data_IF_695492556866
#
_entry.id   IF_695492556866
#
_cell.length_a   1.000
_cell.length_b   1.000
_cell.length_c   1.000
_cell.angle_alpha   90.00
_cell.angle_beta   90.00
_cell.angle_gamma   90.00
#
_symmetry.space_group_name_H-M   'P 1'
#
loop_
_entity.id
_entity.type
_entity.pdbx_description
1 polymer ?
#
# COMPACT_ATOMS: atom_id res chain seq x y z
N UNK A 1 -5.49 -19.25 -3.74
CA UNK A 1 -5.39 -20.76 -4.62
C UNK A 1 -6.22 -19.61 -5.82
N UNK A 2 -6.78 -18.41 -5.91
CA UNK A 2 -7.22 -17.52 -7.03
C UNK A 2 -6.71 -16.49 -7.22
N UNK A 3 -5.58 -16.13 -6.73
CA UNK A 3 -4.53 -15.00 -7.77
C UNK A 3 -3.89 -15.74 -8.87
N UNK A 4 -3.29 -16.71 -9.59
CA UNK A 4 -2.67 -17.26 -10.54
C UNK A 4 -3.80 -16.94 -11.62
N UNK A 5 -4.80 -17.41 -11.58
CA UNK A 5 -6.84 -17.25 -12.14
C UNK A 5 -6.62 -15.42 -12.72
N UNK A 6 -6.42 -14.77 -11.64
CA UNK A 6 -6.65 -13.21 -11.86
C UNK A 6 -5.59 -12.73 -12.29
N UNK A 7 -4.44 -13.15 -12.34
CA UNK A 7 -3.43 -12.48 -13.36
C UNK A 7 -3.36 -13.08 -14.74
N UNK A 8 -3.57 -14.05 -14.96
CA UNK A 8 -4.04 -14.23 -16.29
C UNK A 8 -5.42 -13.89 -16.61
N UNK A 9 -6.13 -13.45 -15.82
CA UNK A 9 -7.35 -12.57 -16.25
C UNK A 9 -7.03 -11.14 -16.55
N UNK A 10 -5.95 -10.53 -15.88
CA UNK A 10 -5.14 -9.05 -16.10
C UNK A 10 -4.40 -9.03 -17.58
N UNK A 11 -3.58 -10.18 -17.88
CA UNK A 11 -3.10 -10.59 -19.19
C UNK A 11 -4.14 -10.79 -20.49
N UNK A 12 -5.37 -11.40 -19.99
CA UNK A 12 -6.28 -11.08 -21.26
C UNK A 12 -7.22 -10.29 -21.38
N UNK A 13 -7.01 -9.02 -20.64
CA UNK A 13 -7.30 -7.58 -20.57
C UNK A 13 -6.02 -6.85 -21.32
N UNK A 14 -5.29 -7.10 -21.65
CA UNK A 14 -4.41 -6.63 -22.34
C UNK A 14 -2.97 -5.82 -20.96
N UNK A 15 -3.10 -6.47 -19.69
CA UNK A 15 -1.99 -6.57 -19.21
C UNK A 15 -0.46 -7.44 -19.60
N UNK A 16 0.64 -6.48 -19.76
CA UNK A 16 1.72 -6.87 -20.70
C UNK A 16 2.92 -7.19 -18.87
N UNK A 17 2.75 -8.49 -18.60
CA UNK A 17 3.75 -8.68 -17.80
C UNK A 17 5.42 -9.07 -17.87
N UNK A 18 6.28 -8.88 -17.24
CA UNK A 18 7.30 -9.33 -17.93
C UNK A 18 7.57 -10.92 -17.96
N UNK A 19 8.96 -11.53 -19.06
CA UNK A 19 8.34 -12.80 -19.67
C UNK A 19 10.12 -13.08 -19.10
N UNK A 20 10.04 -14.68 -18.95
CA UNK A 20 11.44 -15.18 -19.00
C UNK A 20 11.30 -15.20 -20.46
N UNK A 21 12.56 -16.29 -21.33
CA UNK A 21 13.19 -16.31 -22.54
C UNK A 21 12.22 -17.58 -22.79
N UNK A 22 11.49 -18.48 -21.80
CA UNK A 22 10.29 -19.11 -22.11
C UNK A 22 9.21 -18.78 -22.57
N UNK A 23 9.06 -17.35 -22.37
CA UNK A 23 7.58 -16.98 -22.56
C UNK A 23 6.74 -17.56 -21.82
N UNK A 24 7.17 -17.69 -20.79
CA UNK A 24 6.03 -17.69 -19.38
C UNK A 24 6.46 -16.25 -18.48
N UNK A 25 5.14 -15.84 -17.58
CA UNK A 25 5.26 -14.70 -17.04
C UNK A 25 6.59 -14.73 -15.89
N UNK A 26 7.27 -13.95 -15.81
CA UNK A 26 8.52 -13.86 -15.08
C UNK A 26 8.03 -13.43 -13.46
N UNK A 27 8.43 -14.40 -12.47
CA UNK A 27 8.12 -13.78 -11.17
C UNK A 27 9.46 -13.47 -10.02
N UNK A 28 9.69 -12.51 -9.00
CA UNK A 28 10.51 -12.00 -8.53
C UNK A 28 10.57 -12.69 -7.36
N UNK A 29 11.92 -12.11 -6.38
CA UNK A 29 11.73 -12.52 -4.71
C UNK A 29 11.61 -11.30 -4.30
N UNK A 30 10.69 -11.17 -3.44
CA UNK A 30 10.80 -10.48 -1.88
C UNK A 30 11.07 -11.04 -0.90
N UNK A 31 11.07 -9.76 -0.21
CA UNK A 31 11.60 -10.21 1.68
C UNK A 31 10.33 -11.22 2.34
N UNK A 32 10.55 -11.94 2.92
CA UNK A 32 9.67 -13.02 3.47
C UNK A 32 9.15 -13.97 2.63
N UNK A 33 9.39 -13.86 1.31
CA UNK A 33 8.61 -15.22 0.60
C UNK A 33 10.11 -16.52 0.44
N UNK A 34 9.06 -17.41 0.40
CA UNK A 34 10.04 -18.85 0.65
C UNK A 34 10.64 -18.97 -1.06
N UNK A 35 9.85 -18.39 -2.28
CA UNK A 35 10.15 -18.95 -3.73
C UNK A 35 9.77 -17.52 -3.97
N UNK A 36 10.31 -17.32 -5.34
CA UNK A 36 9.70 -16.00 -6.04
C UNK A 36 8.18 -16.69 -6.63
N UNK A 37 7.66 -15.79 -6.57
CA UNK A 37 5.83 -16.28 -6.83
C UNK A 37 5.07 -14.56 -7.34
N UNK A 38 5.84 -13.42 -7.38
CA UNK A 38 5.35 -12.23 -7.69
C UNK A 38 5.54 -12.06 -9.43
N UNK A 39 4.42 -11.99 -9.62
CA UNK A 39 4.40 -11.31 -11.54
C UNK A 39 4.52 -9.62 -11.24
N UNK A 40 5.22 -9.38 -12.58
CA UNK A 40 5.82 -7.86 -12.43
C UNK A 40 5.57 -7.26 -13.49
N UNK A 41 5.96 -6.06 -13.80
CA UNK A 41 6.07 -5.10 -14.74
C UNK A 41 7.26 -4.33 -14.44
N UNK A 42 9.17 -4.60 -14.42
CA UNK A 42 9.56 -4.12 -13.96
C UNK A 42 9.33 -3.51 -12.77
N UNK A 43 9.62 -2.04 -11.79
CA UNK A 43 9.13 -1.63 -11.18
C UNK A 43 7.74 -0.90 -10.82
N UNK A 44 6.79 -0.83 -11.78
CA UNK A 44 5.91 -0.25 -11.87
C UNK A 44 4.97 -1.06 -12.42
N UNK A 45 4.37 -2.19 -11.36
CA UNK A 45 3.49 -3.09 -11.83
C UNK A 45 2.06 -3.00 -11.30
N UNK A 46 1.75 -1.91 -9.96
CA UNK A 46 0.62 -1.27 -9.61
C UNK A 46 0.10 -0.55 -10.93
N UNK A 47 0.86 0.81 -11.93
CA UNK A 47 0.57 1.16 -12.73
C UNK A 47 -0.12 0.38 -13.55
N UNK A 48 0.86 -0.72 -14.34
CA UNK A 48 -0.07 -1.55 -15.06
C UNK A 48 -0.89 -2.23 -14.70
N UNK A 49 -1.93 -2.56 -13.77
CA UNK A 49 -2.79 -2.77 -13.07
C UNK A 49 -3.65 -2.36 -13.07
N UNK A 50 -3.26 -0.51 -13.01
CA UNK A 50 -4.55 0.39 -12.54
C UNK A 50 -4.98 0.38 -14.14
N UNK A 51 -3.68 0.81 -14.95
CA UNK A 51 -4.48 0.59 -16.45
C UNK A 51 -5.24 0.01 -17.06
N UNK A 52 -4.47 -1.17 -16.75
CA UNK A 52 -5.62 -2.11 -17.58
C UNK A 52 -6.97 -2.29 -16.79
N UNK A 53 -6.90 -2.10 -15.72
CA UNK A 53 -8.37 -2.07 -14.82
C UNK A 53 -9.39 -0.87 -15.41
N UNK A 54 -8.69 0.64 -15.73
CA UNK A 54 -9.41 1.53 -15.83
C UNK A 54 -10.14 0.96 -17.63
N UNK A 55 -9.07 1.02 -18.57
CA UNK A 55 -9.39 0.47 -19.59
C UNK A 55 -10.56 -0.67 -19.51
N UNK A 56 -10.66 -1.60 -18.74
CA UNK A 56 -11.38 -2.47 -18.85
C UNK A 56 -12.67 -2.01 -18.25
N UNK A 57 -12.65 -1.36 -17.18
CA UNK A 57 -14.07 -0.50 -17.12
C UNK A 57 -14.93 0.35 -17.53
N UNK A 58 -13.78 1.45 -18.25
CA UNK A 58 -14.68 2.31 -19.41
C UNK A 58 -15.20 1.20 -20.40
N UNK A 59 -14.17 0.46 -20.83
CA UNK A 59 -15.09 -0.64 -21.97
C UNK A 59 -16.16 -1.01 -21.85
N UNK A 60 -16.35 -1.69 -20.30
CA UNK A 60 -17.77 -1.97 -20.04
C UNK A 60 -18.76 -1.35 -19.83
N UNK A 61 -18.44 0.00 -19.88
CA UNK A 61 -19.75 1.31 -20.08
C UNK A 61 -19.93 2.05 -18.27
N UNK A 62 -18.71 1.44 -17.54
CA UNK A 62 -19.21 1.71 -15.98
C UNK A 62 -18.88 3.16 -16.04
N UNK A 63 -20.49 3.91 -14.79
CA UNK A 63 -20.40 5.53 -14.91
C UNK A 63 -19.01 5.60 -13.97
N UNK A 64 -18.43 6.79 -14.23
CA UNK A 64 -17.35 6.98 -13.51
C UNK A 64 -17.21 8.75 -13.01
N UNK A 65 -17.46 9.06 -11.67
CA UNK A 65 -17.61 10.12 -11.01
C UNK A 65 -16.58 10.55 -10.58
N UNK A 66 -15.74 11.13 -11.25
CA UNK A 66 -14.14 11.99 -10.60
C UNK A 66 -14.48 13.11 -10.28
N UNK A 67 -13.73 13.29 -9.30
CA UNK A 67 -13.36 14.18 -8.43
C UNK A 67 -15.02 14.71 -7.10
N UNK A 68 -15.48 13.69 -6.85
CA UNK A 68 -16.70 13.19 -6.29
C UNK A 68 -15.88 12.98 -4.36
N UNK A 69 -16.37 13.51 -3.50
CA UNK A 69 -16.38 12.93 -1.94
C UNK A 69 -17.18 12.21 -1.34
N UNK A 70 -17.02 11.19 -1.19
CA UNK A 70 -18.18 10.88 -0.52
C UNK A 70 -18.18 11.00 1.19
N UNK A 71 -18.98 11.53 1.61
CA UNK A 71 -19.27 12.01 3.00
C UNK A 71 -20.11 11.36 4.03
N UNK A 72 -20.77 10.08 3.39
CA UNK A 72 -22.18 9.84 4.01
C UNK A 72 -22.59 8.62 3.68
N UNK A 73 -22.93 7.19 4.15
CA UNK A 73 -23.64 6.55 3.63
C UNK A 73 -25.20 6.20 4.37
N UNK A 74 -26.30 5.67 3.19
CA UNK A 74 -27.63 6.03 3.02
C UNK A 74 -27.81 5.11 4.24
N UNK A 75 -29.16 4.68 4.89
CA UNK A 75 -30.03 3.57 5.23
C UNK A 75 -30.89 3.16 5.08
N UNK A 76 -31.80 2.21 4.95
CA UNK A 76 -32.97 1.61 5.44
C UNK A 76 -32.83 0.90 6.37
N UNK A 77 -33.40 1.16 7.68
CA UNK A 77 -32.88 0.03 8.84
C UNK A 77 -31.68 0.13 8.98
N UNK A 78 -30.85 -1.20 9.23
CA UNK A 78 -30.05 -1.61 9.23
C UNK A 78 -29.00 -1.88 7.80
N UNK A 79 -29.65 -1.56 7.03
CA UNK A 79 -29.23 -2.19 5.20
C UNK A 79 -28.79 -0.73 4.70
N UNK A 80 -27.23 -0.55 4.19
CA UNK A 80 -26.94 0.60 3.31
C UNK A 80 -27.66 0.73 1.90
N UNK A 81 -28.33 1.55 1.31
CA UNK A 81 -29.05 2.22 0.65
C UNK A 81 -28.08 3.15 -0.29
N UNK A 82 -27.08 3.48 -0.12
CA UNK A 82 -26.56 4.67 -1.02
C UNK A 82 -25.68 5.39 -0.22
N UNK A 83 -25.20 6.52 -0.88
CA UNK A 83 -24.29 7.57 -0.35
C UNK A 83 -24.77 8.88 -0.60
N UNK A 84 -24.20 9.92 0.26
CA UNK A 84 -24.24 11.06 -0.03
C UNK A 84 -22.81 11.84 -0.38
N UNK A 85 -22.42 12.37 -1.44
CA UNK A 85 -21.18 13.13 -1.76
C UNK A 85 -21.13 14.59 -2.26
N UNK A 86 -20.29 15.70 -2.14
CA UNK A 86 -19.84 16.59 -3.18
C UNK A 86 -19.00 16.51 -4.29
N UNK A 87 -18.84 17.24 -5.15
CA UNK A 87 -17.90 17.64 -5.96
C UNK A 87 -16.85 18.27 -5.64
N UNK A 88 -15.85 18.13 -5.85
CA UNK A 88 -14.51 19.12 -5.66
C UNK A 88 -14.24 20.31 -6.55
N UNK A 89 -14.80 19.96 -7.63
CA UNK A 89 -14.73 21.05 -8.90
C UNK A 89 -15.79 22.38 -8.27
N UNK A 90 -16.83 22.04 -8.18
CA UNK A 90 -18.30 22.95 -7.42
C UNK A 90 -19.28 23.19 -6.23
N UNK A 91 -18.69 22.06 -5.54
CA UNK A 91 -19.56 21.95 -4.34
C UNK A 91 -19.98 21.67 -4.56
N UNK A 92 -21.11 21.10 -5.67
CA UNK A 92 -22.44 20.38 -5.75
C UNK A 92 -22.65 19.12 -4.95
N UNK A 93 -23.78 18.75 -4.09
CA UNK A 93 -23.84 17.76 -3.97
C UNK A 93 -25.49 16.41 -4.33
N UNK A 94 -24.66 15.52 -4.18
CA UNK A 94 -25.20 14.09 -4.62
C UNK A 94 -25.61 13.49 -3.75
N UNK A 95 -26.88 12.65 -4.18
CA UNK A 95 -27.12 11.59 -3.40
C UNK A 95 -27.35 10.54 -4.43
N UNK A 96 -26.67 9.34 -4.06
CA UNK A 96 -26.84 7.72 -4.71
C UNK A 96 -27.46 6.93 -4.57
N UNK A 97 -28.16 6.51 -5.10
CA UNK A 97 -29.21 5.04 -4.57
C UNK A 97 -28.53 4.31 -4.89
N UNK A 98 -28.52 3.34 -4.12
CA UNK A 98 -27.68 1.88 -4.25
C UNK A 98 -28.71 0.20 -3.88
N UNK A 99 -28.38 -0.33 -4.47
CA UNK A 99 -28.86 -1.49 -3.71
C UNK A 99 -27.92 -2.35 -3.35
N UNK A 100 -26.74 -2.09 -3.05
CA UNK A 100 -25.24 -2.41 -2.62
C UNK A 100 -24.09 -1.41 -2.97
N UNK A 101 -23.75 -1.21 -1.65
CA UNK A 101 -22.35 -0.63 -1.90
C UNK A 101 -20.79 -1.46 -1.47
N UNK A 102 -19.99 -0.82 -2.28
CA UNK A 102 -18.58 -1.20 -1.92
C UNK A 102 -17.49 -0.49 -1.56
N UNK A 103 -16.46 -0.39 -0.54
CA UNK A 103 -16.08 -0.10 0.05
C UNK A 103 -14.62 -0.39 -0.78
N UNK A 104 -13.76 0.46 -1.49
CA UNK A 104 -12.84 0.28 -2.01
C UNK A 104 -11.63 1.15 -1.97
N UNK A 105 -11.70 1.94 -0.36
CA UNK A 105 -11.44 3.56 -0.59
C UNK A 105 -9.50 3.64 0.16
N UNK A 106 -9.30 2.38 0.08
CA UNK A 106 -7.69 2.42 0.41
C UNK A 106 -7.64 2.17 2.11
N UNK A 107 -5.69 2.77 2.12
CA UNK A 107 -6.39 2.63 3.85
C UNK A 107 -6.20 3.85 4.40
N UNK A 108 -5.47 3.76 6.01
CA UNK A 108 -5.16 5.59 6.77
C UNK A 108 -3.99 5.72 7.07
N UNK A 109 -2.24 5.85 6.16
CA UNK A 109 -1.44 5.69 6.51
C UNK A 109 -1.00 7.33 6.29
N UNK A 110 -2.10 8.43 5.74
CA UNK A 110 -1.98 9.41 5.57
C UNK A 110 -1.82 10.65 7.37
N UNK A 111 -2.65 9.51 8.13
CA UNK A 111 -2.65 9.74 9.76
C UNK A 111 -1.44 9.63 10.57
N UNK A 112 -0.16 9.31 9.61
CA UNK A 112 1.47 9.60 10.43
C UNK A 112 1.64 10.40 9.18
N UNK A 113 2.83 11.56 9.77
CA UNK A 113 3.37 12.39 9.20
C UNK A 113 4.31 11.92 8.09
N UNK A 114 5.34 10.37 8.28
CA UNK A 114 6.14 10.18 7.48
C UNK A 114 5.60 8.80 7.01
N UNK A 115 5.21 8.91 5.65
CA UNK A 115 3.95 7.41 4.89
C UNK A 115 3.97 7.65 3.51
N UNK A 116 4.08 6.71 2.82
CA UNK A 116 4.27 6.47 1.61
C UNK A 116 2.97 6.17 0.51
N UNK A 117 1.91 6.20 1.43
CA UNK A 117 0.38 6.21 0.80
C UNK A 117 0.20 7.69 0.24
N UNK A 118 -0.72 7.60 -0.56
CA UNK A 118 -1.79 8.42 -1.44
C UNK A 118 -1.90 9.27 -0.41
N UNK A 119 -2.44 11.07 -0.95
CA UNK A 119 -3.10 11.95 -0.16
C UNK A 119 -4.41 11.35 0.31
N UNK A 120 -5.08 10.81 -0.37
CA UNK A 120 -6.36 10.42 -0.25
C UNK A 120 -6.62 9.46 0.83
N UNK A 121 -5.43 8.27 1.12
CA UNK A 121 -5.14 7.69 2.53
C UNK A 121 -5.74 8.05 3.99
N UNK A 122 -6.48 9.30 3.52
CA UNK A 122 -7.23 9.56 4.94
C UNK A 122 -8.39 8.62 6.05
N UNK A 123 -8.66 7.61 5.69
CA UNK A 123 -9.35 7.05 6.45
C UNK A 123 -10.44 6.81 6.02
N UNK A 124 -10.99 7.18 5.10
CA UNK A 124 -12.60 7.80 5.09
C UNK A 124 -13.48 6.83 4.88
N UNK A 125 -13.39 5.71 4.33
CA UNK A 125 -13.51 4.42 4.41
C UNK A 125 -14.10 3.77 5.53
N UNK A 126 -13.14 3.75 6.20
CA UNK A 126 -13.20 3.16 7.75
C UNK A 126 -14.50 3.73 8.78
N UNK A 127 -13.99 5.28 8.53
CA UNK A 127 -15.45 6.30 9.50
C UNK A 127 -16.60 6.24 8.97
N UNK A 128 -16.42 6.01 7.03
CA UNK A 128 -17.72 5.82 6.85
C UNK A 128 -18.57 4.65 6.84
N UNK A 129 -17.65 3.36 7.34
CA UNK A 129 -18.41 1.79 7.69
C UNK A 129 -18.35 1.77 8.82
N UNK A 130 -17.92 2.47 9.92
CA UNK A 130 -17.96 2.73 11.46
C UNK A 130 -19.33 3.37 11.53
N UNK A 131 -19.55 4.76 10.84
CA UNK A 131 -20.57 5.49 11.29
C UNK A 131 -21.61 4.67 10.75
N UNK A 132 -21.74 3.66 10.03
CA UNK A 132 -22.57 3.18 9.07
C UNK A 132 -23.45 1.89 10.23
N UNK A 133 -22.34 1.88 11.46
CA UNK A 133 -22.43 0.73 12.25
C UNK A 133 -21.80 -0.63 12.13
N UNK A 134 -20.94 -0.73 10.93
CA UNK A 134 -20.06 -1.56 11.10
C UNK A 134 -19.12 -1.76 11.67
N UNK A 135 -18.38 -3.19 12.30
CA UNK A 135 -17.67 -2.98 13.28
C UNK A 135 -15.63 -3.13 12.35
N UNK A 136 -15.19 -2.71 12.90
CA UNK A 136 -13.96 -2.71 12.27
C UNK A 136 -12.84 -3.64 13.54
N UNK A 137 -11.75 -3.66 12.38
CA UNK A 137 -10.68 -5.09 13.43
C UNK A 137 -9.38 -4.64 12.95
N UNK A 138 -8.78 -5.20 13.92
CA UNK A 138 -7.08 -5.05 13.55
C UNK A 138 -6.29 -3.88 13.41
N UNK A 139 -7.12 -2.55 13.60
CA UNK A 139 -6.97 -1.75 13.64
C UNK A 139 -4.97 -0.97 13.73
N UNK A 140 -4.60 -1.49 15.39
CA UNK A 140 -3.58 -1.61 15.46
C UNK A 140 -2.61 -1.77 14.69
N UNK A 141 -2.53 -2.70 13.90
CA UNK A 141 -1.89 -3.01 12.95
C UNK A 141 -1.49 -2.36 11.90
N UNK A 142 -0.07 -1.54 12.05
CA UNK A 142 0.56 -0.75 10.83
C UNK A 142 2.15 -1.64 10.69
N UNK A 143 1.49 -1.53 9.41
CA UNK A 143 3.07 -1.71 8.94
C UNK A 143 3.96 -0.63 8.01
N UNK A 144 5.34 -0.67 8.53
CA UNK A 144 5.89 0.30 8.16
C UNK A 144 7.02 -0.27 6.97
N UNK A 145 6.95 0.28 6.00
CA UNK A 145 7.92 -0.23 4.63
C UNK A 145 9.58 0.36 4.99
N UNK A 146 10.20 -0.33 5.19
CA UNK A 146 11.51 0.10 5.75
C UNK A 146 12.46 1.29 4.70
N UNK A 147 12.15 1.52 3.27
CA UNK A 147 12.53 2.01 2.64
C UNK A 147 11.65 3.37 2.43
N UNK A 148 12.07 4.29 2.48
CA UNK A 148 10.93 5.75 2.07
C UNK A 148 12.30 6.63 2.19
N UNK A 149 12.05 7.54 1.26
CA UNK A 149 13.09 8.68 0.78
C UNK A 149 12.79 9.16 2.07
N UNK A 150 14.14 9.95 2.52
CA UNK A 150 14.22 10.65 3.52
C UNK A 150 14.49 12.18 3.90
N UNK A 151 15.44 12.46 2.36
CA UNK A 151 15.69 13.41 1.87
C UNK A 151 14.99 13.72 0.35
N UNK A 152 15.09 14.91 -0.25
CA UNK A 152 14.40 16.09 0.67
C UNK A 152 13.26 15.94 1.34
N UNK A 153 13.20 17.22 2.45
CA UNK A 153 11.59 16.66 3.17
C UNK A 153 10.46 17.24 2.55
N UNK A 154 10.27 17.65 1.07
CA UNK A 154 9.02 17.73 0.26
C UNK A 154 8.57 16.57 -0.29
N UNK A 155 9.69 15.12 -0.22
CA UNK A 155 9.52 13.87 -0.51
C UNK A 155 9.68 12.79 0.05
N UNK A 156 9.69 13.21 1.60
CA UNK A 156 9.78 12.40 2.76
C UNK A 156 9.09 11.28 2.71
N UNK A 157 8.86 10.24 2.72
CA UNK A 157 8.12 9.58 2.69
C UNK A 157 7.81 8.23 1.97
N UNK A 158 8.22 9.22 0.53
CA UNK A 158 7.71 8.15 -1.24
C UNK A 158 8.39 7.13 -0.72
N UNK A 159 7.94 5.89 -1.69
CA UNK A 159 8.23 4.53 -1.37
C UNK A 159 9.51 4.47 -2.41
N UNK A 160 10.31 3.56 -1.52
CA UNK A 160 11.64 3.02 -2.39
C UNK A 160 11.32 1.53 -2.67
N UNK A 161 10.45 1.25 -3.72
CA UNK A 161 10.87 -0.10 -3.73
C UNK A 161 11.63 -1.54 -3.17
N UNK A 162 10.69 -2.19 -2.69
CA UNK A 162 11.56 -3.34 -2.55
C UNK A 162 12.27 -4.38 -3.21
N UNK A 163 11.97 -4.02 -4.65
CA UNK A 163 12.54 -4.41 -5.82
C UNK A 163 14.38 -3.91 -5.81
N UNK A 164 14.66 -2.79 -5.10
CA UNK A 164 16.07 -2.26 -5.01
C UNK A 164 17.05 -3.47 -4.30
N UNK A 165 16.23 -4.01 -2.99
CA UNK A 165 17.14 -4.78 -1.92
C UNK A 165 16.77 -6.25 -2.85
N UNK A 166 15.69 -6.66 -3.36
CA UNK A 166 15.84 -8.11 -4.51
C UNK A 166 16.65 -7.86 -5.49
N UNK A 167 17.14 -7.16 -6.39
CA UNK A 167 18.53 -6.77 -7.35
C UNK A 167 19.62 -6.48 -6.62
N UNK A 168 19.97 -6.51 -5.34
CA UNK A 168 20.86 -6.66 -4.24
C UNK A 168 21.12 -5.36 -3.97
N UNK A 169 20.41 -4.78 -3.52
CA UNK A 169 20.41 -3.33 -3.09
C UNK A 169 20.75 -3.48 -1.45
N UNK A 170 22.65 -2.75 -1.33
CA UNK A 170 23.03 -2.85 0.37
C UNK A 170 22.69 -1.42 1.41
N UNK A 171 22.29 -2.69 2.69
CA UNK A 171 22.15 -1.30 3.44
C UNK A 171 23.02 -1.20 4.53
N UNK A 172 23.80 0.19 4.38
CA UNK A 172 24.74 0.42 5.17
C UNK A 172 24.40 1.43 6.10
N UNK A 173 24.97 1.73 7.28
CA UNK A 173 24.78 2.73 8.15
C UNK A 173 26.00 3.96 7.51
N UNK A 174 26.27 4.71 8.51
CA UNK A 174 27.09 6.31 8.41
C UNK A 174 28.82 5.53 8.51
N UNK A 175 28.86 4.69 9.52
CA UNK A 175 30.36 3.85 9.44
C UNK A 175 30.42 3.08 8.07
N UNK A 176 29.85 2.86 6.90
CA UNK A 176 29.76 2.25 5.74
C UNK A 176 29.67 0.54 6.34
N UNK A 177 29.32 0.47 7.53
CA UNK A 177 28.86 -1.24 7.72
C UNK A 177 28.07 -1.54 7.14
N UNK A 178 27.19 -3.00 6.56
CA UNK A 178 26.04 -3.67 5.89
C UNK A 178 25.88 -3.95 7.07
N UNK A 179 25.13 -2.94 8.47
CA UNK A 179 24.63 -3.51 9.47
C UNK A 179 23.24 -4.88 9.61
N UNK A 180 22.82 -5.03 8.37
CA UNK A 180 21.73 -6.00 8.79
C UNK A 180 22.29 -7.42 9.21
N UNK A 181 23.18 -7.66 8.89
CA UNK A 181 23.54 -8.91 9.60
C UNK A 181 23.81 -9.28 10.89
N UNK A 182 23.61 -7.87 11.72
CA UNK A 182 23.54 -7.54 13.48
C UNK A 182 22.30 -7.60 13.66
N UNK A 183 21.52 -7.72 12.67
CA UNK A 183 19.95 -7.91 13.44
C UNK A 183 18.87 -9.17 12.82
N UNK A 184 19.76 -9.90 12.36
CA UNK A 184 19.13 -11.38 11.94
C UNK A 184 18.72 -12.07 13.37
N UNK A 185 17.13 -12.35 12.98
CA UNK A 185 16.60 -13.22 14.37
C UNK A 185 17.20 -14.30 14.21
N UNK A 186 17.18 -15.07 15.74
CA UNK A 186 17.70 -16.26 15.29
C UNK A 186 16.29 -17.36 14.89
N UNK A 187 15.35 -17.39 14.49
CA UNK A 187 14.24 -17.83 13.68
C UNK A 187 14.42 -17.89 12.62
N UNK A 188 15.16 -16.99 12.28
CA UNK A 188 15.28 -16.28 10.68
C UNK A 188 17.46 -16.82 10.48
N UNK A 189 17.71 -17.03 11.21
CA UNK A 189 18.95 -17.44 10.99
C UNK A 189 19.65 -18.52 9.76
N UNK A 190 18.67 -19.64 9.84
CA UNK A 190 18.79 -20.77 8.78
C UNK A 190 18.77 -20.34 7.37
N UNK A 191 17.86 -19.70 7.39
CA UNK A 191 17.35 -18.83 5.78
C UNK A 191 18.29 -17.88 5.23
N UNK A 192 18.96 -17.08 6.12
CA UNK A 192 19.86 -15.52 5.82
C UNK A 192 21.20 -15.53 5.92
N UNK A 193 21.63 -15.47 4.70
CA UNK A 193 23.28 -15.23 4.90
C UNK A 193 24.19 -14.71 6.53
N UNK A 194 24.97 -15.56 6.46
CA UNK A 194 26.05 -14.92 7.56
C UNK A 194 27.29 -14.34 7.19
N UNK A 195 27.31 -14.32 6.36
CA UNK A 195 28.77 -13.36 5.23
C UNK A 195 27.97 -12.44 4.57
N UNK A 196 29.02 -11.91 4.30
CA UNK A 196 28.71 -10.73 3.32
C UNK A 196 29.16 -11.30 2.14
N UNK A 197 29.85 -12.34 1.75
CA UNK A 197 30.57 -13.21 0.63
C UNK A 197 29.34 -13.85 0.21
N UNK A 198 28.84 -14.87 1.23
CA UNK A 198 27.33 -15.72 0.59
C UNK A 198 26.61 -14.56 0.07
N UNK A 199 26.37 -13.62 1.22
CA UNK A 199 24.88 -13.02 0.66
C UNK A 199 24.97 -12.26 -0.96
N UNK A 200 25.70 -11.94 -1.62
CA UNK A 200 26.64 -11.21 -2.85
C UNK A 200 26.83 -12.27 -3.61
N UNK A 201 26.98 -13.59 -3.60
CA UNK A 201 27.05 -14.78 -4.28
C UNK A 201 25.74 -14.94 -3.88
N UNK A 202 24.55 -15.07 -3.71
CA UNK A 202 22.77 -15.32 -3.50
C UNK A 202 22.49 -13.96 -4.38
N UNK A 203 22.81 -13.23 -4.95
CA UNK A 203 22.48 -12.21 -5.64
C UNK A 203 23.04 -12.34 -6.98
N UNK A 204 23.96 -12.66 -7.38
CA UNK A 204 24.60 -13.26 -8.38
C UNK A 204 23.89 -14.32 -9.00
N UNK A 205 24.20 -15.49 -8.52
CA UNK A 205 23.06 -16.76 -8.37
C UNK A 205 21.68 -16.45 -9.21
N UNK A 206 20.71 -15.29 -8.41
CA UNK A 206 19.12 -15.39 -8.67
C UNK A 206 19.52 -13.86 -9.73
N UNK A 207 20.30 -12.59 -10.05
CA UNK A 207 19.68 -12.29 -10.85
C UNK A 207 20.51 -12.67 -12.24
N UNK A 208 21.28 -13.65 -12.28
CA UNK A 208 21.84 -14.27 -13.52
C UNK A 208 20.92 -15.21 -13.97
N UNK A 209 19.52 -15.67 -13.21
CA UNK A 209 18.52 -16.61 -13.80
C UNK A 209 18.64 -18.20 -12.79
N UNK A 210 19.41 -17.95 -12.08
CA UNK A 210 19.94 -19.23 -11.65
C UNK A 210 19.06 -19.41 -10.25
N UNK A 211 19.06 -20.59 -10.22
CA UNK A 211 18.19 -20.98 -8.56
C UNK A 211 19.15 -20.60 -7.44
N UNK A 212 19.36 -19.66 -6.34
CA UNK A 212 20.10 -20.03 -5.15
C UNK A 212 20.70 -21.50 -4.67
N UNK A 213 21.99 -21.20 -4.38
CA UNK A 213 22.64 -22.59 -3.59
C UNK A 213 23.28 -22.22 -2.34
N UNK A 214 22.94 -20.83 -2.12
CA UNK A 214 23.31 -20.28 -0.79
C UNK A 214 22.17 -19.39 0.01
N UNK A 215 22.19 -19.43 1.06
CA UNK A 215 21.43 -17.95 1.97
C UNK A 215 21.01 -16.68 1.73
N UNK A 216 19.99 -16.39 1.45
CA UNK A 216 19.48 -15.14 1.20
C UNK A 216 20.43 -14.01 1.76
N UNK A 217 20.58 -12.96 1.61
CA UNK A 217 20.78 -11.41 2.10
C UNK A 217 19.63 -11.09 3.06
N UNK A 218 20.20 -10.79 3.93
CA UNK A 218 19.43 -9.99 5.58
C UNK A 218 18.41 -8.81 5.05
N UNK A 219 19.28 -8.32 3.95
CA UNK A 219 18.19 -6.97 3.71
C UNK A 219 16.98 -7.62 3.12
N UNK A 220 16.85 -8.70 2.61
CA UNK A 220 15.57 -9.48 2.43
C UNK A 220 14.93 -10.29 3.38
N UNK A 221 14.90 -9.58 4.71
CA UNK A 221 14.08 -10.30 6.18
C UNK A 221 13.17 -9.31 5.83
N UNK A 222 12.17 -9.58 6.55
CA UNK A 222 10.75 -9.11 6.72
C UNK A 222 10.80 -7.61 7.33
N UNK A 223 9.65 -6.70 6.73
CA UNK A 223 9.70 -5.54 6.51
C UNK A 223 9.89 -4.91 8.15
N UNK A 224 8.99 -5.75 9.17
CA UNK A 224 9.52 -5.38 10.07
C UNK A 224 10.67 -5.27 10.88
N UNK A 225 11.35 -6.24 10.81
CA UNK A 225 12.83 -6.59 11.06
C UNK A 225 13.36 -5.06 10.56
N UNK A 226 13.81 -5.17 9.00
CA UNK A 226 14.32 -3.91 8.35
C UNK A 226 14.09 -2.91 8.63
N UNK A 227 12.65 -2.18 9.31
CA UNK A 227 12.61 -0.91 9.75
C UNK A 227 13.07 -0.64 11.39
N UNK A 228 13.03 -1.74 12.10
CA UNK A 228 13.51 -1.96 13.48
C UNK A 228 14.95 -1.49 13.42
N UNK A 229 15.55 -2.19 12.37
CA UNK A 229 17.32 -2.53 12.32
C UNK A 229 17.69 -0.73 12.18
N UNK A 230 17.17 -0.03 10.83
CA UNK A 230 17.46 0.93 10.60
C UNK A 230 17.54 2.21 11.33
N UNK A 231 15.70 2.13 12.49
CA UNK A 231 15.86 2.68 13.40
C UNK A 231 16.73 2.58 14.38
N UNK A 232 17.09 1.67 14.76
CA UNK A 232 18.30 0.89 15.72
C UNK A 232 19.46 1.98 15.47
N UNK A 233 19.79 1.49 14.60
CA UNK A 233 20.95 2.63 13.48
C UNK A 233 20.56 4.08 13.97
N UNK A 234 19.82 4.75 13.61
CA UNK A 234 19.72 6.21 13.50
C UNK A 234 19.53 6.22 15.27
N UNK A 235 18.79 5.54 16.03
CA UNK A 235 18.66 6.01 17.56
C UNK A 235 20.45 5.88 18.04
N UNK A 236 21.06 4.82 17.48
CA UNK A 236 22.77 4.95 18.03
C UNK A 236 23.00 5.79 17.35
N UNK A 237 23.15 6.47 16.61
CA UNK A 237 23.82 7.98 16.40
C UNK A 237 24.72 7.27 14.88
N UNK A 238 24.72 5.91 13.99
CA UNK A 238 24.79 6.04 13.29
C UNK A 238 24.18 5.73 11.79
N UNK A 239 22.68 6.44 12.02
CA UNK A 239 22.14 7.09 10.77
C UNK A 239 22.59 7.59 9.87
N UNK A 240 21.90 8.12 8.71
CA UNK A 240 22.61 8.86 7.35
C UNK A 240 22.20 10.45 7.89
N UNK A 241 22.64 11.27 7.35
CA UNK A 241 22.62 12.97 8.10
C UNK A 241 21.03 13.34 7.91
N UNK A 242 19.74 12.69 7.20
CA UNK A 242 18.46 12.98 7.30
C UNK A 242 17.88 12.11 8.16
N UNK A 243 18.64 11.33 9.08
CA UNK A 243 17.43 10.01 9.99
C UNK A 243 17.35 8.97 9.15
N UNK A 244 17.84 8.46 8.24
CA UNK A 244 17.55 7.03 7.70
C UNK A 244 18.93 6.26 7.71
N UNK A 245 18.99 5.29 7.09
CA UNK A 245 20.23 4.22 6.05
C UNK A 245 20.90 4.95 5.23
N UNK A 246 22.14 4.14 4.07
CA UNK A 246 21.89 4.44 2.93
C UNK A 246 22.02 2.70 2.14
N UNK A 247 21.22 3.28 1.08
CA UNK A 247 20.71 2.09 0.51
C UNK A 247 21.26 2.01 -0.91
N UNK A 248 22.35 1.32 -0.99
CA UNK A 248 23.42 1.27 -2.29
C UNK A 248 22.84 0.24 -3.38
N UNK A 249 23.00 0.55 -4.68
CA UNK A 249 22.56 -0.58 -5.49
C UNK A 249 23.87 -0.08 -6.79
N UNK A 250 24.38 0.80 -6.84
CA UNK A 250 25.58 1.36 -7.47
C UNK A 250 26.66 0.38 -8.22
N UNK A 251 26.71 -0.78 -7.48
CA UNK A 251 27.98 -1.78 -8.00
C UNK A 251 26.89 -2.95 -9.15
N UNK A 252 25.68 -2.70 -9.15
CA UNK A 252 24.86 -3.33 -10.41
C UNK A 252 25.31 -2.55 -11.51
N UNK A 253 25.56 -1.42 -12.02
CA UNK A 253 25.90 -0.83 -12.99
C UNK A 253 25.01 -0.23 -13.35
N UNK A 254 25.18 1.41 -14.60
CA UNK A 254 23.75 2.03 -14.81
C UNK A 254 22.90 1.15 -15.66
N UNK A 255 23.76 0.63 -16.48
CA UNK A 255 22.77 -0.73 -17.59
C UNK A 255 21.74 -1.75 -17.00
N UNK A 256 22.15 -2.33 -16.06
CA UNK A 256 21.27 -2.85 -15.30
C UNK A 256 20.19 -2.41 -14.40
N UNK A 257 20.97 -1.09 -13.68
CA UNK A 257 19.74 -0.13 -12.84
C UNK A 257 18.57 -0.01 -13.77
N UNK A 258 18.92 0.71 -14.87
CA UNK A 258 18.38 1.39 -15.90
C UNK A 258 17.28 0.52 -16.07
N UNK A 259 17.93 -0.96 -16.69
CA UNK A 259 16.77 -2.16 -17.03
C UNK A 259 15.86 -2.53 -15.80
N UNK A 260 16.14 -2.42 -14.93
CA UNK A 260 15.27 -3.08 -13.57
C UNK A 260 14.81 -2.48 -12.86
N UNK A 261 15.27 -1.06 -12.41
CA UNK A 261 14.99 -0.33 -11.75
C UNK A 261 14.46 1.05 -12.13
N UNK A 262 14.23 1.29 -13.75
CA UNK A 262 14.13 2.74 -14.40
C UNK A 262 13.12 3.52 -13.41
N UNK A 263 11.93 3.41 -12.74
CA UNK A 263 11.30 4.28 -12.02
C UNK A 263 11.84 4.81 -11.15
N UNK A 264 12.78 3.93 -10.31
CA UNK A 264 13.10 4.24 -8.88
C UNK A 264 14.51 5.24 -9.43
N UNK A 265 15.43 4.76 -10.55
CA UNK A 265 16.09 6.13 -10.85
C UNK A 265 15.96 7.01 -11.24
N UNK A 266 14.84 6.84 -12.11
CA UNK A 266 14.23 8.15 -11.99
C UNK A 266 13.66 9.16 -11.14
N UNK A 267 12.94 8.39 -10.14
CA UNK A 267 12.49 9.19 -8.78
C UNK A 267 13.66 9.83 -8.31
N UNK A 268 14.95 8.93 -7.76
CA UNK A 268 15.74 9.84 -7.12
C UNK A 268 16.52 11.39 -7.98
N UNK A 269 16.48 10.58 -8.95
CA UNK A 269 17.38 11.82 -9.90
C UNK A 269 16.47 13.42 -10.20
N UNK A 270 15.27 12.67 -10.33
CA UNK A 270 14.37 13.94 -10.40
C UNK A 270 13.97 14.70 -9.26
N UNK A 271 13.67 14.04 -8.25
CA UNK A 271 12.73 14.33 -6.36
C UNK A 271 14.35 14.76 -5.96
N UNK A 272 15.53 14.04 -5.75
CA UNK A 272 16.26 14.24 -4.73
C UNK A 272 17.62 14.92 -5.48
N UNK A 273 17.83 14.72 -6.99
CA UNK A 273 19.25 15.30 -7.74
C UNK A 273 20.25 14.04 -7.27
N UNK A 274 19.93 12.77 -6.76
CA UNK A 274 21.09 11.68 -6.60
C UNK A 274 20.76 10.32 -7.99
N UNK A 275 21.74 10.59 -8.25
CA UNK A 275 21.98 9.08 -9.34
C UNK A 275 22.71 7.58 -8.46
N UNK A 276 21.36 7.34 -8.63
CA UNK A 276 21.70 5.60 -7.81
C UNK A 276 22.09 4.77 -8.51
N UNK A 277 23.03 4.64 -9.80
CA UNK A 277 24.18 3.92 -10.83
C UNK A 277 25.50 4.49 -9.93
N UNK A 278 25.62 5.41 -9.49
CA UNK A 278 27.07 6.24 -8.99
C UNK A 278 27.02 6.32 -7.36
N UNK A 279 25.95 6.74 -6.85
CA UNK A 279 25.66 7.06 -5.31
C UNK A 279 24.79 6.11 -4.01
N UNK A 280 24.87 5.88 -3.47
CA UNK A 280 23.80 5.64 -2.36
C UNK A 280 22.32 6.19 -2.25
N UNK A 281 21.58 5.82 -1.94
CA UNK A 281 20.25 6.26 -1.51
C UNK A 281 20.07 6.36 0.23
N UNK A 282 19.35 7.59 0.09
CA UNK A 282 19.41 7.85 1.82
C UNK A 282 17.49 7.29 1.95
N UNK A 283 17.86 6.44 2.90
CA UNK A 283 15.71 5.87 3.01
C UNK A 283 15.91 5.30 4.50
N UNK A 284 14.63 5.42 4.69
CA UNK A 284 14.46 5.32 6.53
C UNK A 284 12.40 4.64 6.43
N UNK A 285 12.29 4.26 7.79
CA UNK A 285 10.95 3.49 7.72
C UNK A 285 10.17 4.67 7.41
N UNK A 286 9.07 3.93 6.48
CA UNK A 286 7.51 5.13 5.98
C UNK A 286 6.25 4.24 6.76
N UNK A 287 5.23 4.61 6.96
CA UNK A 287 4.02 4.20 7.09
C UNK A 287 3.69 4.07 6.11
N UNK A 288 3.14 2.25 5.56
CA UNK A 288 2.82 2.25 4.43
C UNK A 288 1.90 1.36 3.92
N UNK A 289 1.02 0.35 5.13
CA UNK A 289 -0.03 -0.23 4.90
C UNK A 289 -0.50 -0.53 6.17
N UNK A 290 -2.09 -0.71 6.06
CA UNK A 290 -3.11 -0.86 7.36
C UNK A 290 -3.43 -2.27 7.03
N UNK A 291 -3.15 -3.68 8.27
CA UNK A 291 -4.06 -4.70 7.81
C UNK A 291 -5.13 -5.06 8.19
N UNK A 292 -5.30 -3.62 9.46
CA UNK A 292 -6.87 -3.74 10.14
C UNK A 292 -7.63 -2.95 9.17
N UNK A 293 -9.15 -2.85 9.33
CA UNK A 293 -9.93 -2.50 8.77
C UNK A 293 -11.42 -2.88 8.96
N UNK A 294 -12.27 -2.54 8.29
CA UNK A 294 -13.79 -3.26 8.12
C UNK A 294 -13.69 -4.75 8.38
N UNK A 295 -14.64 -5.10 9.13
CA UNK A 295 -14.76 -7.04 9.59
C UNK A 295 -15.70 -7.06 7.93
N UNK A 296 -15.47 -8.25 7.46
CA UNK A 296 -15.89 -8.44 6.37
C UNK A 296 -15.98 -10.14 6.66
N UNK A 297 -17.08 -11.06 5.88
CA UNK A 297 -17.11 -12.07 5.64
C UNK A 297 -16.30 -12.26 4.45
N UNK A 298 -15.25 -13.78 4.54
CA UNK A 298 -14.37 -14.00 4.18
C UNK A 298 -14.73 -14.53 2.61
N UNK A 299 -15.94 -14.98 2.31
CA UNK A 299 -16.50 -15.73 1.06
C UNK A 299 -17.08 -14.64 0.35
N UNK A 300 -17.59 -13.80 1.24
CA UNK A 300 -18.65 -12.71 0.54
C UNK A 300 -18.21 -11.38 0.11
N UNK A 301 -17.45 -11.07 1.37
CA UNK A 301 -16.88 -9.55 1.38
C UNK A 301 -17.86 -8.08 2.01
N UNK A 302 -19.12 -8.85 2.41
CA UNK A 302 -20.23 -8.21 3.18
C UNK A 302 -19.49 -8.16 4.64
N UNK A 303 -20.06 -6.71 4.95
CA UNK A 303 -19.85 -6.15 6.03
C UNK A 303 -20.38 -6.77 7.06
N UNK A 304 -20.26 -6.38 8.16
CA UNK A 304 -21.52 -6.44 9.66
C UNK A 304 -23.21 -5.66 9.28
N UNK A 305 -22.74 -4.77 8.19
CA UNK A 305 -24.02 -4.34 7.82
C UNK A 305 -24.41 -4.30 6.62
N UNK A 306 -25.73 -4.46 6.85
CA UNK A 306 -26.33 -5.23 5.15
C UNK A 306 -26.28 -4.25 4.44
N UNK A 307 -25.52 -4.86 2.99
CA UNK A 307 -25.52 -4.55 1.55
C UNK A 307 -24.27 -3.77 1.17
N UNK A 308 -23.22 -3.53 2.93
CA UNK A 308 -22.09 -3.18 2.65
C UNK A 308 -21.16 -4.05 2.88
N UNK A 309 -20.47 -4.18 1.20
CA UNK A 309 -19.19 -4.63 1.49
C UNK A 309 -17.62 -3.79 1.32
N UNK A 310 -16.49 -4.40 1.74
CA UNK A 310 -15.19 -3.52 1.75
C UNK A 310 -14.04 -4.82 1.08
N UNK A 311 -13.08 -4.21 0.20
CA UNK A 311 -12.12 -4.82 -0.29
C UNK A 311 -11.17 -4.39 -0.52
N UNK A 312 -10.01 -5.13 -0.47
CA UNK A 312 -8.43 -4.26 -0.36
C UNK A 312 -8.47 -3.79 0.80
N UNK A 313 -7.06 -2.47 0.92
CA UNK A 313 -6.86 -2.23 2.47
C UNK A 313 -7.60 -1.81 3.51
N UNK A 314 -9.08 -1.27 2.67
CA UNK A 314 -10.07 -0.79 3.89
C UNK A 314 -10.74 -2.28 4.84
N UNK A 315 -10.49 -3.58 4.18
CA UNK A 315 -10.94 -4.69 4.33
C UNK A 315 -9.89 -5.11 5.26
N UNK A 316 -10.42 -5.68 6.65
CA UNK A 316 -9.18 -6.60 7.41
C UNK A 316 -9.14 -7.58 7.03
N UNK A 317 -8.58 -8.56 7.82
CA UNK A 317 -8.46 -10.14 8.03
C UNK A 317 -7.57 -10.71 7.37
N UNK A 318 -7.00 -10.46 6.13
CA UNK A 318 -6.74 -10.99 5.21
C UNK A 318 -4.93 -11.13 5.77
N UNK A 319 -3.94 -10.07 5.99
CA UNK A 319 -2.89 -10.31 6.19
C UNK A 319 -2.30 -10.96 7.42
N UNK A 320 -3.07 -10.71 8.85
CA UNK A 320 -2.57 -11.28 9.89
C UNK A 320 -2.03 -9.35 10.37
N UNK A 321 -1.16 -9.77 11.19
CA UNK A 321 0.14 -8.59 12.17
C UNK A 321 0.55 -8.06 11.17
N UNK A 322 0.87 -8.42 9.74
CA UNK A 322 2.32 -8.36 8.89
C UNK A 322 2.11 -9.23 7.50
N UNK A 323 1.63 -7.75 6.69
CA UNK A 323 1.84 -8.35 4.98
C UNK A 323 2.92 -8.44 4.39
N UNK A 324 3.03 -9.43 3.20
CA UNK A 324 4.04 -9.70 2.85
C UNK A 324 4.01 -9.17 1.69
N UNK A 325 5.10 -8.78 1.16
CA UNK A 325 5.74 -7.97 -0.26
C UNK A 325 4.75 -8.13 -1.24
N UNK A 326 4.17 -7.23 -2.29
CA UNK A 326 2.92 -7.99 -3.60
C UNK A 326 2.01 -8.35 -3.12
N UNK A 327 1.62 -9.05 -1.86
CA UNK A 327 0.54 -9.47 -1.59
C UNK A 327 -0.87 -8.95 -1.80
N UNK A 328 -0.94 -7.71 -1.53
CA UNK A 328 -1.52 -6.10 -1.51
C UNK A 328 -2.22 -6.07 -2.91
N UNK A 329 -1.40 -6.53 -4.10
CA UNK A 329 -2.05 -6.45 -5.57
C UNK A 329 -2.75 -7.73 -5.45
N UNK A 330 -2.44 -9.27 -4.81
CA UNK A 330 -3.00 -10.14 -4.97
C UNK A 330 -4.54 -9.79 -4.60
N UNK A 331 -4.52 -9.39 -3.20
CA UNK A 331 -5.34 -9.08 -2.66
C UNK A 331 -6.78 -8.10 -3.54
N UNK A 332 -6.06 -7.04 -4.19
CA UNK A 332 -7.36 -6.38 -5.00
C UNK A 332 -7.72 -6.74 -5.70
N UNK A 333 -7.34 -8.00 -6.82
CA UNK A 333 -8.09 -8.26 -8.00
C UNK A 333 -8.73 -9.55 -7.35
N UNK A 334 -8.27 -10.34 -6.29
CA UNK A 334 -9.11 -11.47 -5.97
C UNK A 334 -10.41 -10.81 -5.15
N UNK A 335 -10.14 -10.31 -4.06
CA UNK A 335 -11.74 -9.92 -3.15
C UNK A 335 -12.05 -9.02 -3.30
N UNK A 336 -11.59 -8.14 -4.72
CA UNK A 336 -13.07 -7.09 -5.47
C UNK A 336 -13.51 -7.78 -6.41
N UNK A 337 -12.75 -9.04 -6.94
CA UNK A 337 -13.79 -9.31 -7.65
C UNK A 337 -14.70 -10.02 -7.15
N UNK A 338 -14.75 -10.80 -5.73
CA UNK A 338 -15.76 -11.42 -4.77
C UNK A 338 -16.45 -10.23 -4.49
N UNK A 339 -15.94 -9.11 -3.85
CA UNK A 339 -16.92 -7.79 -3.69
C UNK A 339 -17.57 -7.35 -4.98
N UNK A 340 -17.05 -7.59 -5.49
CA UNK A 340 -18.09 -7.34 -6.71
C UNK A 340 -19.29 -8.43 -7.88
N UNK A 341 -18.88 -9.83 -7.48
CA UNK A 341 -19.42 -10.76 -7.96
C UNK A 341 -21.06 -10.78 -6.77
N UNK A 342 -20.67 -10.64 -5.56
CA UNK A 342 -21.26 -11.15 -4.66
C UNK A 342 -22.37 -9.55 -4.28
N UNK A 343 -22.01 -8.36 -4.45
CA UNK A 343 -22.99 -7.63 -4.91
C UNK A 343 -23.41 -7.03 -5.22
N UNK A 344 -23.23 -7.87 -6.63
CA UNK A 344 -24.13 -7.56 -7.94
C UNK A 344 -25.07 -8.54 -7.56
N UNK A 345 -24.86 -10.00 -7.03
CA UNK A 345 -25.51 -10.83 -6.94
C UNK A 345 -26.78 -10.54 -6.01
N UNK A 346 -26.37 -9.68 -5.03
CA UNK A 346 -27.27 -9.00 -3.86
C UNK A 346 -28.21 -8.31 -4.22
N UNK A 347 -27.75 -7.34 -5.50
CA UNK A 347 -28.43 -6.26 -5.80
C UNK A 347 -29.72 -6.74 -6.86
N UNK A 348 -29.35 -8.16 -7.71
CA UNK A 348 -30.52 -8.39 -8.77
C UNK A 348 -31.90 -8.78 -7.69
N UNK A 349 -31.88 -9.38 -6.73
CA UNK A 349 -32.32 -9.73 -5.67
C UNK A 349 -33.39 -8.59 -5.30
N UNK A 350 -33.02 -7.34 -5.49
CA UNK A 350 -33.29 -6.15 -4.73
C UNK A 350 -34.05 -5.19 -5.99
N UNK A 351 -35.25 -4.63 -4.99
CA UNK A 351 -36.07 -3.65 -5.89
C UNK A 351 -34.70 -2.23 -5.54
N UNK A 352 -35.05 -1.08 -6.18
CA UNK A 352 -34.33 0.17 -6.27
C UNK A 352 -34.61 0.57 -5.10
N UNK A 353 -34.00 1.55 -3.92
CA UNK A 353 -34.32 1.49 -2.71
C UNK A 353 -34.68 3.08 -2.90
N UNK A 354 -35.82 3.29 -2.18
CA UNK A 354 -35.67 4.79 -2.12
C UNK A 354 -35.30 5.70 -1.02
N UNK A 355 -34.19 7.13 -1.56
CA UNK A 355 -33.32 7.69 -0.82
C UNK A 355 -34.77 9.02 0.21
N UNK A 356 -34.39 8.60 1.04
CA UNK A 356 -34.74 9.32 2.43
C UNK A 356 -34.35 10.39 2.19
N UNK A 357 -34.65 11.66 1.45
CA UNK A 357 -34.58 13.04 1.92
C UNK A 357 -33.85 13.64 3.22
N UNK A 358 -34.54 13.10 4.03
CA UNK A 358 -34.10 14.24 5.34
C UNK A 358 -32.45 13.38 6.13
N UNK A 359 -32.42 12.23 5.43
CA UNK A 359 -31.10 12.11 5.82
C UNK A 359 -29.97 12.63 4.96
N UNK A 360 -30.24 12.55 3.62
CA UNK A 360 -29.50 13.87 2.21
C UNK A 360 -29.36 15.00 2.95
N UNK A 361 -30.13 15.78 3.14
CA UNK A 361 -30.61 16.95 4.37
C UNK A 361 -29.50 17.40 5.86
N UNK A 362 -29.81 16.55 6.22
CA UNK A 362 -28.80 16.15 7.27
C UNK A 362 -27.04 15.89 7.33
N UNK A 363 -26.74 15.15 6.64
CA UNK A 363 -25.57 14.91 6.06
C UNK A 363 -25.04 16.32 5.08
N UNK A 364 -25.79 16.93 4.47
CA UNK A 364 -25.36 18.12 3.72
C UNK A 364 -25.30 19.42 5.33
N UNK A 365 -25.68 19.32 5.88
CA UNK A 365 -26.16 20.31 7.35
C UNK A 365 -24.46 19.95 8.06
N UNK A 366 -24.53 18.57 8.18
CA UNK A 366 -23.22 18.22 8.92
C UNK A 366 -21.96 18.85 8.05
N UNK A 367 -21.97 18.33 7.12
CA UNK A 367 -20.70 18.79 5.60
C UNK A 367 -20.29 20.25 6.06
N UNK A 368 -21.85 21.12 5.98
CA UNK A 368 -21.36 22.77 5.83
C UNK A 368 -21.61 23.24 7.42
N UNK A 369 -21.83 22.32 8.20
CA UNK A 369 -20.97 22.94 9.45
C UNK A 369 -20.39 24.01 9.69
N UNK A 370 -19.26 23.24 9.67
CA UNK A 370 -17.77 23.89 9.95
C UNK A 370 -17.92 25.05 9.22
N UNK A 371 -18.08 25.38 8.25
CA UNK A 371 -18.05 27.12 7.41
C UNK A 371 -19.18 27.85 8.34
N UNK A 372 -19.97 27.55 9.25
CA UNK A 372 -20.77 28.29 9.96
C UNK A 372 -19.65 28.74 11.95
N UNK A 373 -18.67 27.98 11.67
CA UNK A 373 -17.82 28.50 12.70
C UNK A 373 -17.24 29.48 12.93
N UNK A 374 -17.40 30.19 13.46
CA UNK A 374 -16.36 31.84 14.14
C UNK A 374 -15.31 31.72 15.09
N UNK A 375 -14.03 31.57 15.02
CA UNK A 375 -13.35 31.46 15.57
C UNK A 375 -12.85 30.03 15.92
N UNK A 376 -12.93 29.67 14.81
CA UNK A 376 -12.33 27.79 15.02
C UNK A 376 -10.84 27.91 14.93
N UNK A 377 -9.81 26.85 14.85
CA UNK A 377 -8.83 26.47 14.42
C UNK A 377 -8.24 26.41 13.19
N UNK A 378 -7.71 26.72 12.92
CA UNK A 378 -7.23 26.15 11.16
C UNK A 378 -6.81 24.89 10.95
N UNK A 379 -7.66 24.10 10.33
CA UNK A 379 -7.93 22.11 10.34
C UNK A 379 -6.07 22.04 9.74
N UNK A 380 -5.23 22.49 8.99
CA UNK A 380 -3.86 22.39 9.01
C UNK A 380 -3.25 22.42 10.38
N UNK A 381 -3.42 23.14 11.01
CA UNK A 381 -2.75 23.31 12.07
C UNK A 381 -3.69 22.02 13.37
N UNK A 382 -4.38 22.30 13.00
CA UNK A 382 -5.19 20.39 14.32
C UNK A 382 -4.53 19.36 13.28
N UNK A 383 -4.50 19.41 12.19
CA UNK A 383 -3.81 18.06 11.22
C UNK A 383 -2.18 18.22 11.51
N UNK A 384 -1.76 19.03 11.57
CA UNK A 384 -0.12 19.05 12.33
C UNK A 384 0.16 19.03 13.43
N UNK A 385 -0.70 18.95 14.52
CA UNK A 385 -0.34 18.57 15.83
C UNK A 385 -1.37 17.12 16.09
N UNK A 386 -1.91 16.76 15.51
CA UNK A 386 -2.54 15.09 15.61
C UNK A 386 -1.41 14.40 15.07
N UNK A 387 -0.54 14.76 13.99
CA UNK A 387 0.58 14.60 13.50
C UNK A 387 1.66 14.15 14.61
N UNK A 388 2.02 14.91 14.89
CA UNK A 388 2.86 15.10 15.86
C UNK A 388 3.02 13.65 17.32
N UNK A 389 1.96 13.16 17.64
CA UNK A 389 1.64 12.26 18.42
C UNK A 389 1.94 10.81 17.55
N UNK A 390 1.88 10.97 15.94
CA UNK A 390 1.98 9.81 15.26
C UNK A 390 3.00 9.82 14.71
N UNK A 391 3.80 10.22 14.86
CA UNK A 391 5.58 11.30 13.73
C UNK A 391 6.53 9.50 14.68
N UNK A 392 6.57 8.76 15.36
CA UNK A 392 7.24 7.85 16.04
C UNK A 392 7.14 6.53 15.67
N UNK A 393 7.48 5.46 14.79
CA UNK A 393 7.18 4.21 14.03
C UNK A 393 7.85 3.24 15.79
N UNK A 394 8.17 3.57 16.42
CA UNK A 394 8.89 3.31 18.02
C UNK A 394 8.49 3.44 19.18
N UNK A 395 7.59 3.92 19.07
CA UNK A 395 6.55 4.18 20.24
C UNK A 395 5.27 3.19 20.91
N UNK A 396 5.29 2.47 19.80
CA UNK A 396 4.58 0.77 19.73
C UNK A 396 5.39 -0.20 20.49
N UNK A 397 5.39 0.17 22.38
CA UNK A 397 5.55 -1.32 23.16
C UNK A 397 4.43 -2.01 22.97
N UNK A 398 5.49 -3.07 22.50
CA UNK A 398 5.16 -4.44 22.23
C UNK A 398 5.38 -4.99 23.31
#
# INVERSE_FOLDING_TARGET
KEAPDRVRELEQWGAVFDRTPKNLINQRNFGGHTFPRLAHVGDATGLEIIRTLQERGIHEGIDIFMEYTVRHLLKEGDRVTGCVAYTRVDGDFHAFSAKSVVLATGGITRVWSVCSGSWEYTGDGHALALWAGAELRDMEFVQFHPTGMVWPPSVRGILVTEGVRGEGGRLTNSEGSRFMFDYVPEMFAGDHAETIEEADQWVEEVVSGKLATVRRPPELLTRDVVAKAINSEVKAGRGSPHGGAFLDISHRGEEAILKKLPSMHHQFKELAGVDISKEPMEVGPTAHYVMGGVLVDAETQESTVSGLFACGEVASGLHGANRLGGNSLSDLIVFGKRAGEFAAKRASDLAQPTIDDSQVQTAIQEMLAPFTNEGGENPGIIYDLSLIHISEPTRQHW
#
